data_IF_933549640638
#
_entry.id   IF_933549640638
#
_cell.length_a   1.000
_cell.length_b   1.000
_cell.length_c   1.000
_cell.angle_alpha   90.00
_cell.angle_beta   90.00
_cell.angle_gamma   90.00
#
_symmetry.space_group_name_H-M   'P 1'
#
loop_
_entity.id
_entity.type
_entity.pdbx_description
1 polymer ?
#
# COMPACT_ATOMS: atom_id res chain seq x y z
N UNK A 1 -14.59 1.66 11.88
CA UNK A 1 -13.58 1.84 10.89
C UNK A 1 -13.24 0.70 10.06
N UNK A 2 -13.80 0.46 9.07
CA UNK A 2 -13.85 -0.72 7.98
C UNK A 2 -11.95 -1.21 8.10
N UNK A 3 -11.33 -1.66 8.30
CA UNK A 3 -10.24 -2.12 8.41
C UNK A 3 -10.13 -2.56 6.82
N UNK A 4 -9.40 -1.56 5.81
CA UNK A 4 -9.06 -2.13 4.49
C UNK A 4 -7.86 -3.21 4.29
N UNK A 5 -8.92 -4.15 4.15
CA UNK A 5 -7.90 -5.49 4.05
C UNK A 5 -6.70 -5.03 2.64
N UNK A 6 -5.83 -4.68 3.08
CA UNK A 6 -4.56 -4.18 2.05
C UNK A 6 -3.89 -5.59 2.01
N UNK A 7 -3.58 -6.42 2.41
CA UNK A 7 -3.65 -8.03 2.35
C UNK A 7 -4.29 -8.49 1.11
N UNK A 8 -5.38 -8.42 1.00
CA UNK A 8 -6.18 -8.96 -0.08
C UNK A 8 -5.62 -8.02 -1.58
N UNK A 9 -5.11 -7.03 -1.46
CA UNK A 9 -4.30 -6.69 -2.34
C UNK A 9 -3.19 -6.87 -3.25
N UNK A 10 -3.33 -6.90 -4.42
CA UNK A 10 -1.92 -6.92 -5.45
C UNK A 10 -0.72 -5.33 -5.42
N UNK A 11 0.21 -6.07 -5.53
CA UNK A 11 1.23 -4.88 -5.18
C UNK A 11 1.16 -3.88 -6.05
N UNK A 12 0.44 -4.34 -7.21
CA UNK A 12 -0.05 -2.83 -8.22
C UNK A 12 -1.29 -2.17 -7.79
N UNK A 13 -2.21 -2.73 -7.13
CA UNK A 13 -3.32 -2.39 -6.02
C UNK A 13 -2.46 -1.33 -5.14
N UNK A 14 -1.77 -2.04 -4.20
CA UNK A 14 -1.46 -1.11 -3.09
C UNK A 14 0.00 0.17 -3.44
N UNK A 15 0.39 0.34 -4.84
CA UNK A 15 1.06 1.40 -5.34
C UNK A 15 -0.13 2.09 -5.76
N UNK A 16 -0.75 1.97 -6.14
CA UNK A 16 -1.83 3.11 -7.18
C UNK A 16 -2.76 3.54 -5.91
N UNK A 17 -2.98 2.59 -4.72
CA UNK A 17 -3.21 3.45 -3.88
C UNK A 17 -2.46 4.24 -2.65
N UNK A 18 -1.18 4.22 -3.12
CA UNK A 18 -0.35 5.05 -2.50
C UNK A 18 -0.35 6.07 -3.16
N UNK A 19 -0.20 5.92 -4.38
CA UNK A 19 -0.24 7.09 -5.64
C UNK A 19 -1.31 7.88 -5.59
N UNK A 20 -2.47 7.75 -5.05
CA UNK A 20 -3.67 8.34 -4.82
C UNK A 20 -3.88 8.66 -3.90
N UNK A 21 -3.05 8.19 -2.85
CA UNK A 21 -2.82 8.98 -1.32
C UNK A 21 -1.56 9.86 -0.99
N UNK A 22 -0.70 9.97 -2.71
CA UNK A 22 0.40 11.06 -2.10
C UNK A 22 1.16 10.20 -1.31
N UNK A 23 1.46 8.90 -0.88
CA UNK A 23 2.53 8.94 0.31
C UNK A 23 3.84 8.19 -1.06
N UNK A 24 4.37 8.32 -0.60
CA UNK A 24 6.01 7.88 -1.51
C UNK A 24 6.53 6.60 -1.07
N UNK A 25 6.69 5.93 -1.86
CA UNK A 25 6.81 4.37 -1.95
C UNK A 25 8.32 4.12 -2.97
N UNK A 26 9.28 3.16 -2.50
CA UNK A 26 10.00 2.75 -3.09
C UNK A 26 10.25 1.69 -3.78
N UNK A 27 10.86 2.10 -5.16
CA UNK A 27 10.83 0.60 -6.22
C UNK A 27 10.93 -0.29 -5.50
N UNK A 28 11.62 -1.02 -4.88
CA UNK A 28 12.46 -1.79 -3.89
C UNK A 28 11.57 -2.39 -2.93
N UNK A 29 10.60 -1.38 -2.61
CA UNK A 29 9.63 -2.17 -1.44
C UNK A 29 8.63 -3.11 -1.49
N UNK A 30 8.62 -4.31 -0.72
CA UNK A 30 8.23 -5.35 -0.75
C UNK A 30 6.49 -5.11 -0.46
N UNK A 31 5.49 -6.19 -1.16
CA UNK A 31 4.08 -6.25 -0.41
C UNK A 31 3.61 -5.54 0.71
N UNK A 32 4.50 -5.92 1.92
CA UNK A 32 4.65 -5.97 3.74
C UNK A 32 4.74 -4.28 3.48
N UNK A 33 6.22 -3.77 3.06
CA UNK A 33 6.49 -2.38 3.49
C UNK A 33 5.06 -1.19 2.41
N UNK A 34 4.80 -1.49 1.85
CA UNK A 34 3.51 -1.37 1.04
C UNK A 34 2.12 -1.05 1.47
N UNK A 35 1.55 -2.20 2.23
CA UNK A 35 0.59 -2.35 3.07
C UNK A 35 0.98 -1.07 4.38
N UNK A 36 2.31 -1.53 5.31
CA UNK A 36 2.63 -0.91 6.37
C UNK A 36 2.40 0.79 6.11
N UNK A 37 3.03 1.18 4.89
CA UNK A 37 2.78 2.42 4.50
C UNK A 37 1.42 3.30 4.61
N UNK A 38 0.01 1.99 3.58
CA UNK A 38 -0.97 2.16 4.19
C UNK A 38 -2.47 2.09 5.58
N UNK A 39 -1.37 1.39 6.35
CA UNK A 39 -1.95 1.05 7.19
C UNK A 39 -1.57 2.55 8.56
N UNK A 40 -0.35 3.17 7.77
CA UNK A 40 0.67 3.54 8.55
C UNK A 40 -0.29 5.05 9.80
#
# INVERSE_FOLDING_TARGET
MAAVDYNSLTVVDLKALLDERGIEYKSGDNKAALIALLEG
#
